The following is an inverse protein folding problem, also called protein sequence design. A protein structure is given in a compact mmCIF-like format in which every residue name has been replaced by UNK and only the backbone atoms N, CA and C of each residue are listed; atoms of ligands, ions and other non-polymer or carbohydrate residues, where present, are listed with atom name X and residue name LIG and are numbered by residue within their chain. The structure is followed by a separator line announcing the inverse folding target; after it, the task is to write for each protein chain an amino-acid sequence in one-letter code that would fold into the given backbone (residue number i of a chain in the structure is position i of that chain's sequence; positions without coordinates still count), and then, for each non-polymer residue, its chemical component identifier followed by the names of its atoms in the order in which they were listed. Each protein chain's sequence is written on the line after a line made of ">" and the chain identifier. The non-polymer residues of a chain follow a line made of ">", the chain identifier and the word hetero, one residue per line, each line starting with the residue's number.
data_IF_739625178279
#
_entry.id   IF_739625178279
#
_cell.length_a   1.000
_cell.length_b   1.000
_cell.length_c   1.000
_cell.angle_alpha   90.00
_cell.angle_beta   90.00
_cell.angle_gamma   90.00
#
_symmetry.space_group_name_H-M   'P 1'
#
loop_
_entity.id
_entity.type
_entity.pdbx_description
1 polymer ?
#
# COMPACT_ATOMS: atom_id res chain seq x y z
N UNK A 1 -30.42 -39.34 11.48
CA UNK A 1 -28.30 -39.82 11.71
C UNK A 1 -27.79 -40.05 10.73
N UNK A 2 -27.69 -39.45 9.66
CA UNK A 2 -27.03 -40.07 8.10
C UNK A 2 -25.56 -40.56 8.27
N UNK A 3 -25.10 -42.06 8.30
CA UNK A 3 -24.01 -42.34 8.99
C UNK A 3 -22.82 -42.20 7.42
N UNK A 4 -21.68 -41.54 7.39
CA UNK A 4 -20.86 -41.15 5.97
C UNK A 4 -21.00 -41.94 5.05
N UNK A 5 -21.60 -41.68 4.44
CA UNK A 5 -21.53 -42.15 2.55
C UNK A 5 -20.02 -42.45 2.66
N UNK A 6 -19.87 -44.06 2.04
CA UNK A 6 -18.20 -44.26 1.93
C UNK A 6 -18.24 -43.50 0.64
N UNK A 7 -17.03 -42.48 0.65
CA UNK A 7 -16.45 -42.12 -0.40
C UNK A 7 -15.52 -43.24 -0.90
N UNK A 8 -15.54 -43.44 -1.89
CA UNK A 8 -14.63 -45.14 -2.66
C UNK A 8 -13.51 -44.79 -2.40
N UNK A 9 -12.47 -45.63 -2.87
CA UNK A 9 -10.94 -45.37 -2.51
C UNK A 9 -10.56 -44.39 -3.55
N UNK A 10 -9.92 -43.38 -3.05
CA UNK A 10 -9.37 -42.42 -4.11
C UNK A 10 -8.07 -42.97 -5.20
N UNK A 11 -8.32 -42.99 -6.37
CA UNK A 11 -7.73 -43.75 -7.36
C UNK A 11 -5.98 -43.20 -7.49
N UNK A 12 -5.19 -43.70 -7.60
CA UNK A 12 -3.59 -43.26 -7.57
C UNK A 12 -3.32 -41.94 -8.80
N UNK A 13 -4.37 -42.05 -9.63
CA UNK A 13 -4.30 -41.10 -10.82
C UNK A 13 -5.11 -39.76 -10.64
N UNK A 14 -6.86 -39.96 -9.81
CA UNK A 14 -6.69 -38.62 -9.13
C UNK A 14 -5.83 -38.24 -8.25
N UNK A 15 -5.02 -38.45 -7.64
CA UNK A 15 -4.35 -38.12 -6.36
C UNK A 15 -3.12 -37.37 -7.27
N UNK A 16 -2.79 -38.38 -8.47
CA UNK A 16 -1.29 -37.69 -9.49
C UNK A 16 -2.34 -36.42 -9.90
N UNK A 17 -2.95 -36.24 -10.33
CA UNK A 17 -3.62 -35.48 -10.92
C UNK A 17 -3.91 -34.08 -10.18
N UNK A 18 -4.70 -34.33 -9.16
CA UNK A 18 -4.32 -33.41 -7.95
C UNK A 18 -3.32 -32.70 -7.47
N UNK A 19 -1.91 -33.56 -7.08
CA UNK A 19 -0.71 -32.88 -6.90
C UNK A 19 -0.22 -32.15 -8.13
N UNK A 20 -0.59 -32.37 -9.35
CA UNK A 20 -0.28 -31.81 -10.64
C UNK A 20 -0.80 -30.35 -11.13
N UNK A 21 -2.31 -30.48 -10.36
CA UNK A 21 -3.26 -29.30 -10.68
C UNK A 21 -2.59 -28.36 -9.15
N UNK A 22 -2.03 -28.68 -8.38
CA UNK A 22 -1.32 -28.11 -7.01
C UNK A 22 -0.11 -26.76 -7.79
N UNK A 23 0.47 -27.85 -8.51
CA UNK A 23 1.84 -27.14 -9.25
C UNK A 23 1.21 -26.05 -10.05
N UNK A 24 0.50 -26.34 -10.97
CA UNK A 24 0.25 -25.24 -12.03
C UNK A 24 -0.53 -24.43 -11.08
N UNK A 25 -1.21 -24.29 -10.60
CA UNK A 25 -2.44 -23.36 -9.63
C UNK A 25 -1.51 -22.37 -8.77
N UNK A 26 0.19 -23.10 -8.17
CA UNK A 26 0.93 -22.15 -7.74
C UNK A 26 1.52 -21.61 -8.36
N UNK A 27 1.95 -21.98 -9.69
CA UNK A 27 2.73 -21.10 -10.62
C UNK A 27 1.84 -19.62 -11.16
N UNK A 28 0.42 -20.35 -11.21
CA UNK A 28 -0.40 -19.12 -11.76
C UNK A 28 -0.64 -17.85 -10.73
N UNK A 29 -1.05 -18.76 -9.34
CA UNK A 29 -0.82 -17.53 -8.75
C UNK A 29 -0.27 -16.65 -8.03
N UNK A 30 1.58 -17.19 -8.22
CA UNK A 30 3.06 -16.43 -8.22
C UNK A 30 2.57 -15.70 -8.85
N UNK A 31 2.34 -15.46 -10.46
CA UNK A 31 1.89 -14.54 -11.34
C UNK A 31 1.13 -13.61 -11.15
N UNK A 32 -0.31 -14.04 -10.74
CA UNK A 32 -1.13 -12.72 -10.26
C UNK A 32 -0.52 -11.87 -9.05
N UNK A 33 -0.22 -12.62 -7.94
CA UNK A 33 0.05 -11.60 -6.82
C UNK A 33 1.46 -10.65 -7.20
N UNK A 34 2.58 -11.37 -7.87
CA UNK A 34 3.59 -10.50 -8.25
C UNK A 34 2.71 -9.60 -9.11
N UNK A 35 1.90 -9.83 -10.03
CA UNK A 35 1.46 -8.08 -11.32
C UNK A 35 0.92 -7.33 -9.62
N UNK A 36 0.06 -7.69 -8.62
CA UNK A 36 -0.68 -6.94 -7.67
C UNK A 36 0.66 -6.03 -7.17
N UNK A 37 1.39 -7.00 -6.91
CA UNK A 37 2.64 -6.23 -5.76
C UNK A 37 3.59 -5.17 -6.45
N UNK A 38 3.71 -5.54 -7.91
CA UNK A 38 4.72 -4.63 -8.63
C UNK A 38 3.96 -3.42 -8.77
N UNK A 39 2.07 -4.08 -8.74
CA UNK A 39 1.72 -2.22 -9.12
C UNK A 39 1.46 -1.00 -8.01
N UNK A 40 1.56 -2.06 -6.14
CA UNK A 40 1.31 -1.21 -5.29
C UNK A 40 2.83 -0.96 -5.08
N UNK A 41 4.04 -1.52 -5.69
CA UNK A 41 5.51 -1.03 -5.13
C UNK A 41 5.74 0.19 -6.52
N UNK A 42 5.19 0.33 -7.70
CA UNK A 42 5.06 1.29 -8.51
C UNK A 42 4.45 2.68 -7.98
N UNK A 43 3.74 2.59 -7.59
CA UNK A 43 2.51 3.45 -6.73
C UNK A 43 3.03 4.07 -5.45
N UNK A 44 3.95 3.60 -4.94
CA UNK A 44 4.76 3.68 -3.67
C UNK A 44 5.78 4.28 -4.21
N UNK A 45 6.61 4.05 -5.07
CA UNK A 45 7.80 4.49 -5.94
C UNK A 45 7.76 6.03 -6.40
N UNK A 46 6.52 6.40 -6.98
CA UNK A 46 6.32 7.09 -7.54
C UNK A 46 6.27 8.29 -6.09
N UNK A 47 5.49 7.92 -5.32
CA UNK A 47 5.12 9.19 -4.00
C UNK A 47 6.29 9.29 -3.61
N UNK A 48 7.27 8.40 -3.14
CA UNK A 48 8.82 8.70 -2.22
C UNK A 48 9.72 9.27 -2.87
N UNK A 49 9.34 8.96 -4.48
CA UNK A 49 10.48 10.34 -4.97
C UNK A 49 10.22 11.47 -5.56
N UNK A 50 8.66 12.08 -5.22
CA UNK A 50 7.92 13.44 -4.60
C UNK A 50 8.65 13.43 -3.36
N UNK A 51 8.39 12.03 -2.25
CA UNK A 51 8.85 13.01 -0.75
C UNK A 51 10.35 12.91 -0.75
N UNK A 52 11.15 12.46 -1.40
CA UNK A 52 12.62 12.55 -1.59
C UNK A 52 13.42 14.14 -2.14
N UNK A 53 12.12 14.33 -3.55
CA UNK A 53 12.50 15.71 -3.85
C UNK A 53 12.24 16.76 -3.05
N UNK A 54 10.76 16.83 -2.48
CA UNK A 54 10.49 17.91 -1.18
C UNK A 54 11.60 17.87 -0.37
N UNK A 55 12.09 16.42 0.24
CA UNK A 55 13.18 16.39 1.39
C UNK A 55 14.73 17.45 0.18
N UNK A 56 15.09 17.37 -0.62
CA UNK A 56 15.82 17.85 -0.74
C UNK A 56 16.16 19.34 -1.49
N UNK A 57 14.82 19.73 -1.44
CA UNK A 57 14.60 21.31 -2.03
C UNK A 57 13.83 21.97 -0.82
N UNK A 58 13.96 22.25 0.63
CA UNK A 58 13.43 22.42 1.77
C UNK A 58 13.17 23.89 1.25
N UNK A 59 13.60 25.12 0.54
CA UNK A 59 13.38 26.02 0.22
C UNK A 59 12.72 26.56 -0.35
N UNK A 60 12.47 25.36 -1.67
CA UNK A 60 11.18 25.84 -2.88
C UNK A 60 9.95 25.02 -2.49
N UNK A 61 9.42 26.16 -1.74
CA UNK A 61 8.11 25.91 -1.28
C UNK A 61 6.91 26.01 -2.93
N UNK A 62 7.48 24.87 -3.91
CA UNK A 62 6.29 25.30 -5.01
C UNK A 62 5.22 25.03 -4.26
N UNK A 63 4.22 24.14 -3.56
CA UNK A 63 3.39 24.29 -2.75
C UNK A 63 3.60 25.25 -1.19
N UNK A 64 2.27 25.45 -1.01
CA UNK A 64 2.41 26.41 0.35
C UNK A 64 1.91 25.72 1.28
N UNK A 65 1.83 24.55 0.98
CA UNK A 65 1.82 23.37 2.35
C UNK A 65 2.76 22.83 3.00
N UNK A 66 3.35 22.87 3.92
CA UNK A 66 4.85 22.31 4.94
C UNK A 66 4.60 20.92 5.34
N UNK A 67 4.77 20.29 4.17
CA UNK A 67 4.00 18.18 4.38
C UNK A 67 5.67 17.90 5.28
N UNK A 68 6.24 18.75 5.27
CA UNK A 68 8.10 18.02 5.88
C UNK A 68 7.76 18.51 7.51
N UNK A 69 7.24 19.66 7.51
CA UNK A 69 6.71 19.62 9.17
C UNK A 69 5.57 19.53 9.90
N UNK A 70 4.72 19.61 8.99
CA UNK A 70 3.26 19.25 9.57
C UNK A 70 2.30 17.75 9.56
N UNK A 71 3.25 17.01 8.27
CA UNK A 71 2.35 16.06 7.68
C UNK A 71 1.28 16.33 6.64
N UNK A 72 0.92 15.36 6.08
CA UNK A 72 -0.17 15.71 4.84
C UNK A 72 -1.20 14.44 4.97
N UNK A 73 -2.13 14.95 4.61
CA UNK A 73 -3.48 13.44 4.46
C UNK A 73 -4.09 13.28 3.27
N UNK A 74 -4.40 12.13 2.84
CA UNK A 74 -4.68 11.59 2.01
C UNK A 74 -5.25 12.50 0.82
N UNK A 75 -6.95 13.01 1.37
CA UNK A 75 -7.05 14.24 0.16
C UNK A 75 -6.69 14.64 -0.17
N UNK A 76 -5.68 15.75 0.68
CA UNK A 76 -4.19 16.57 0.46
C UNK A 76 -3.68 16.08 -0.42
N UNK A 77 -3.13 15.25 -0.73
CA UNK A 77 -2.01 13.95 -1.36
C UNK A 77 -3.25 13.75 -3.19
N UNK A 78 -4.28 13.53 -2.74
CA UNK A 78 -5.38 13.26 -4.03
C UNK A 78 -5.58 13.89 -4.43
N UNK A 79 -5.69 15.14 -4.26
CA UNK A 79 -6.09 16.80 -4.55
C UNK A 79 -4.79 17.42 -5.64
N UNK A 80 -3.73 16.90 -5.79
CA UNK A 80 -2.06 17.01 -6.12
C UNK A 80 -1.93 16.31 -7.56
N UNK A 81 -3.63 15.12 -7.70
CA UNK A 81 -3.35 14.62 -9.07
C UNK A 81 -2.51 14.32 -9.64
N UNK A 82 -0.93 13.74 -9.03
CA UNK A 82 0.41 13.57 -9.72
C UNK A 82 0.10 12.23 -10.27
N UNK A 83 0.85 12.11 -11.48
CA UNK A 83 0.91 11.23 -12.23
C UNK A 83 0.61 9.44 -11.75
N UNK A 84 -0.23 9.12 -11.95
CA UNK A 84 -0.40 7.56 -11.08
C UNK A 84 -0.71 7.66 -10.02
N UNK A 85 -1.07 8.42 -9.07
CA UNK A 85 -1.31 8.72 -8.03
C UNK A 85 -3.32 9.70 -7.99
N UNK A 86 -3.99 9.12 -8.82
CA UNK A 86 -4.99 10.11 -9.52
C UNK A 86 -6.65 9.58 -9.02
N UNK A 87 -6.16 8.12 -8.49
CA UNK A 87 -7.51 7.34 -7.68
C UNK A 87 -7.11 7.11 -6.64
N UNK A 88 -8.27 7.02 -5.58
CA UNK A 88 -8.37 6.87 -4.16
C UNK A 88 -7.31 5.88 -3.70
N UNK A 89 -7.38 4.55 -4.58
CA UNK A 89 -7.28 2.94 -4.39
C UNK A 89 -5.40 3.49 -4.44
N UNK A 90 -5.08 4.09 -5.75
CA UNK A 90 -3.62 4.21 -5.83
C UNK A 90 -3.03 5.04 -4.46
N UNK A 91 -3.56 6.41 -4.20
CA UNK A 91 -3.22 6.76 -3.16
C UNK A 91 -3.32 6.16 -1.98
N UNK A 92 -3.70 5.27 -1.37
CA UNK A 92 -3.92 4.55 -0.45
C UNK A 92 -2.74 3.42 -0.42
N UNK A 93 -3.11 2.33 -1.46
CA UNK A 93 -1.80 1.72 -1.62
C UNK A 93 -0.19 1.99 -1.43
N UNK A 94 0.21 3.37 -2.03
CA UNK A 94 0.97 4.65 -1.81
C UNK A 94 1.57 4.56 -0.34
N UNK A 95 0.25 4.79 0.14
CA UNK A 95 0.48 5.00 1.51
C UNK A 95 1.07 4.12 2.63
N UNK A 96 0.03 3.41 2.47
CA UNK A 96 0.37 1.60 3.06
C UNK A 96 1.73 1.24 2.75
N UNK A 97 1.90 0.83 1.62
CA UNK A 97 3.22 0.83 1.39
C UNK A 97 4.42 1.57 1.77
N UNK A 98 4.45 2.30 1.99
CA UNK A 98 5.03 3.61 2.44
C UNK A 98 4.84 3.43 4.01
N UNK A 99 4.50 3.24 4.48
CA UNK A 99 3.79 3.05 6.40
C UNK A 99 4.68 1.43 6.40
N UNK A 100 4.54 0.77 5.77
CA UNK A 100 5.25 -0.63 5.67
C UNK A 100 6.36 -0.58 5.63
N UNK A 101 7.19 0.18 4.65
CA UNK A 101 8.80 0.74 4.92
C UNK A 101 9.42 2.01 6.06
N UNK A 102 8.51 2.38 7.10
CA UNK A 102 8.50 3.07 8.15
C UNK A 102 8.99 4.54 6.81
N UNK A 103 8.88 4.84 6.07
CA UNK A 103 9.12 6.32 5.50
C UNK A 103 7.53 6.93 5.98
N UNK A 104 6.65 6.46 6.51
CA UNK A 104 5.46 7.39 6.54
C UNK A 104 4.95 6.42 8.02
N UNK A 105 5.07 7.94 8.89
CA UNK A 105 4.06 7.61 10.02
C UNK A 105 2.61 8.06 10.07
N UNK A 106 1.73 7.14 10.53
CA UNK A 106 0.46 7.67 10.28
C UNK A 106 -0.13 7.85 11.80
N UNK A 107 -0.60 8.71 12.09
CA UNK A 107 -1.82 9.58 13.60
C UNK A 107 -2.91 9.95 12.76
N UNK A 108 -3.87 9.21 13.66
CA UNK A 108 -5.36 9.96 13.97
C UNK A 108 -4.90 11.09 14.67
N UNK A 109 -5.62 12.24 14.23
CA UNK A 109 -5.80 13.89 15.02
C UNK A 109 -6.96 13.76 15.61
N UNK A 110 -7.50 13.92 16.37
CA UNK A 110 -8.17 14.27 17.31
C UNK A 110 -9.15 15.34 16.86
N UNK A 111 -10.14 15.50 16.52
CA UNK A 111 -10.90 16.14 15.81
C UNK A 111 -11.10 17.58 17.14
N UNK A 112 -10.66 18.74 16.97
CA UNK A 112 -10.87 19.87 17.72
C UNK A 112 -12.32 19.99 18.50
N UNK A 113 -11.82 19.45 19.83
CA UNK A 113 -13.03 20.09 20.70
C UNK A 113 -14.52 19.82 20.66
N UNK A 114 -14.79 19.52 19.26
CA UNK A 114 -16.19 19.74 18.77
C UNK A 114 -17.00 18.54 17.84
N UNK A 115 -16.24 17.34 18.70
CA UNK A 115 -17.16 16.09 18.31
C UNK A 115 -16.70 15.79 16.91
N UNK A 116 -16.00 16.23 16.05
CA UNK A 116 -15.75 16.02 14.43
C UNK A 116 -14.88 14.63 14.44
N UNK A 117 -15.16 13.81 12.88
CA UNK A 117 -14.41 12.74 12.91
C UNK A 117 -13.13 12.90 12.74
N UNK A 118 -11.98 12.30 13.94
CA UNK A 118 -10.79 12.32 13.82
C UNK A 118 -9.86 12.04 11.91
N UNK A 119 -8.98 12.96 12.12
CA UNK A 119 -8.38 13.47 10.83
C UNK A 119 -7.41 12.21 10.86
N UNK A 120 -6.91 11.85 9.99
CA UNK A 120 -6.25 10.48 9.49
C UNK A 120 -4.72 11.67 8.88
N UNK A 121 -3.70 11.62 9.25
CA UNK A 121 -2.45 12.25 8.94
C UNK A 121 -1.56 11.24 8.78
N UNK A 122 -0.57 11.79 7.67
CA UNK A 122 0.56 11.18 7.69
C UNK A 122 2.19 12.08 7.52
N UNK A 123 2.99 11.86 8.40
CA UNK A 123 4.19 12.38 8.76
C UNK A 123 5.19 11.84 7.92
N UNK A 124 6.54 12.67 7.29
CA UNK A 124 7.41 12.08 6.69
C UNK A 124 8.09 11.29 7.76
N UNK A 125 8.79 10.75 7.61
CA UNK A 125 9.67 9.67 8.57
C UNK A 125 11.13 10.55 8.11
N UNK A 126 11.82 11.51 10.01
CA UNK A 126 13.07 12.63 9.72
C UNK A 126 13.97 11.77 9.45
N UNK A 127 14.29 10.59 9.93
CA UNK A 127 15.55 9.86 9.31
C UNK A 127 15.53 9.39 7.98
N UNK A 128 14.61 9.55 6.84
CA UNK A 128 14.83 9.80 5.39
C UNK A 128 15.92 11.04 4.86
N UNK A 129 16.03 11.78 5.83
CA UNK A 129 16.88 12.90 5.92
C UNK A 129 18.22 12.32 5.40
N UNK A 130 18.83 11.73 6.42
CA UNK A 130 20.19 10.50 6.56
C UNK A 130 20.43 10.23 5.32
N UNK A 131 19.81 9.73 4.58
CA UNK A 131 20.03 8.98 3.20
C UNK A 131 19.81 9.96 1.94
N UNK A 132 20.10 10.99 1.97
CA UNK A 132 20.39 12.42 1.16
C UNK A 132 20.98 13.33 0.85
#
# INVERSE_FOLDING_TARGET
>A
MEIGRRLGGVSLDALQAAIAWGDMLETHMLRVYSCITDNSHLKASLLSKKILEMLKKPSDKTDKTDWVSHGFTARSLKRKSWKGLTDDEAVQTALDVLIEYDWLNYKQVESTGQGGRPTERYFINPNLKAFI
#
